data_IF_592539465836
#
_entry.id   IF_592539465836
#
_cell.length_a   1.000
_cell.length_b   1.000
_cell.length_c   1.000
_cell.angle_alpha   90.00
_cell.angle_beta   90.00
_cell.angle_gamma   90.00
#
_symmetry.space_group_name_H-M   'P 1'
#
loop_
_entity.id
_entity.type
_entity.pdbx_description
1 polymer ?
#
# COMPACT_ATOMS: atom_id res chain seq x y z
N UNK A 1 32.12 27.27 17.29
CA UNK A 1 30.71 26.87 17.53
C UNK A 1 29.43 26.83 16.89
N UNK A 2 29.01 27.63 15.67
CA UNK A 2 27.76 27.71 14.53
C UNK A 2 28.59 26.95 13.55
N UNK A 3 29.59 26.87 12.90
CA UNK A 3 30.36 26.25 12.37
C UNK A 3 30.42 24.61 12.08
N UNK A 4 30.35 24.13 13.54
CA UNK A 4 30.66 22.54 13.99
C UNK A 4 29.17 22.41 14.03
N UNK A 5 27.62 23.20 14.34
CA UNK A 5 26.74 22.98 14.41
C UNK A 5 26.03 22.41 12.88
N UNK A 6 26.38 23.19 12.01
CA UNK A 6 26.14 23.26 10.79
C UNK A 6 27.04 21.71 9.90
N UNK A 7 27.61 21.82 10.06
CA UNK A 7 28.58 20.05 9.88
C UNK A 7 27.92 19.17 10.45
N UNK A 8 27.76 19.23 11.71
CA UNK A 8 26.52 18.15 12.29
C UNK A 8 25.41 18.00 12.04
N UNK A 9 24.85 18.86 11.67
CA UNK A 9 23.11 18.88 10.85
C UNK A 9 23.64 18.42 9.51
N UNK A 10 24.71 18.51 8.60
CA UNK A 10 24.65 18.12 7.28
C UNK A 10 25.21 16.16 7.70
N UNK A 11 26.05 16.25 8.03
CA UNK A 11 26.26 14.84 8.39
C UNK A 11 25.24 14.32 8.66
N UNK A 12 24.28 14.51 9.53
CA UNK A 12 22.76 13.84 10.11
C UNK A 12 21.95 13.25 9.54
N UNK A 13 21.87 14.35 8.25
CA UNK A 13 20.96 14.78 6.98
C UNK A 13 21.27 13.31 6.25
N UNK A 14 22.67 13.61 5.32
CA UNK A 14 23.13 12.44 5.07
C UNK A 14 23.22 11.00 5.40
N UNK A 15 23.17 10.86 6.76
CA UNK A 15 23.12 9.61 7.24
C UNK A 15 21.66 9.08 7.09
N UNK A 16 20.75 10.05 7.35
CA UNK A 16 19.48 9.67 7.17
C UNK A 16 19.35 9.19 5.31
N UNK A 17 19.77 10.19 4.71
CA UNK A 17 19.22 10.00 3.03
C UNK A 17 19.75 8.50 2.73
N UNK A 18 21.17 8.52 3.27
CA UNK A 18 21.66 7.02 2.62
C UNK A 18 20.98 5.76 3.12
N UNK A 19 20.59 6.02 4.43
CA UNK A 19 19.36 4.40 4.99
C UNK A 19 18.34 4.62 4.47
N UNK A 20 17.49 5.74 3.63
CA UNK A 20 16.32 5.84 3.02
C UNK A 20 16.45 5.23 2.36
N UNK A 21 17.61 5.53 1.45
CA UNK A 21 17.79 4.73 0.16
C UNK A 21 18.50 3.16 0.24
N UNK A 22 18.90 2.81 1.36
CA UNK A 22 18.74 1.80 1.50
C UNK A 22 17.97 0.63 1.25
N UNK A 23 17.08 1.41 2.11
CA UNK A 23 15.78 0.00 2.15
C UNK A 23 15.21 0.62 0.68
N UNK A 24 14.45 -1.02 1.07
CA UNK A 24 13.77 -1.37 -0.04
C UNK A 24 12.37 -0.72 -0.45
N UNK A 25 12.36 -0.13 -1.79
CA UNK A 25 11.35 0.41 -2.29
C UNK A 25 9.94 -0.20 -1.75
N UNK A 26 8.81 0.61 -1.81
CA UNK A 26 7.53 0.15 -1.35
C UNK A 26 6.20 0.50 -2.55
N UNK A 27 5.28 -0.11 -2.69
CA UNK A 27 4.29 0.15 -3.58
C UNK A 27 3.34 1.13 -3.08
N UNK A 28 3.42 2.25 -3.19
CA UNK A 28 2.37 3.50 -2.81
C UNK A 28 1.58 4.01 -4.25
N UNK A 29 0.36 4.07 -3.78
CA UNK A 29 -0.70 4.84 -4.99
C UNK A 29 -1.65 5.62 -4.21
N UNK A 30 -1.78 6.40 -4.52
CA UNK A 30 -3.24 7.54 -3.84
C UNK A 30 -4.35 8.04 -5.01
N UNK A 31 -5.23 7.11 -5.08
CA UNK A 31 -6.95 8.12 -5.71
C UNK A 31 -7.35 8.64 -5.45
N UNK A 32 -8.35 8.73 -5.44
CA UNK A 32 -9.72 10.32 -4.80
C UNK A 32 -9.87 9.57 -3.45
N UNK A 33 -10.05 8.65 -3.37
CA UNK A 33 -10.56 8.00 -1.80
C UNK A 33 -10.18 6.45 -1.39
N UNK A 34 -9.15 5.98 -1.92
CA UNK A 34 -7.97 5.19 -2.39
C UNK A 34 -6.90 5.48 -1.76
N UNK A 35 -6.01 4.92 -0.99
CA UNK A 35 -4.76 4.55 -0.93
C UNK A 35 -4.60 3.39 -0.78
N UNK A 36 -3.30 2.86 -1.28
CA UNK A 36 -2.75 1.67 -1.55
C UNK A 36 -1.03 1.72 -1.09
N UNK A 37 -1.12 1.02 -0.07
CA UNK A 37 -0.11 0.74 0.35
C UNK A 37 0.87 -0.95 0.68
N UNK A 38 1.99 -1.24 0.07
CA UNK A 38 2.64 -2.51 0.43
C UNK A 38 4.07 -2.70 0.67
N UNK A 39 4.72 -3.01 1.63
CA UNK A 39 5.51 -2.56 2.68
C UNK A 39 6.86 -4.31 2.61
N UNK A 40 7.68 -4.44 2.14
CA UNK A 40 8.09 -5.41 2.57
C UNK A 40 8.19 -5.32 4.13
N UNK A 41 8.07 -6.70 4.59
CA UNK A 41 8.13 -7.08 6.06
C UNK A 41 9.67 -7.48 6.45
N UNK A 42 9.93 -7.27 7.71
CA UNK A 42 11.05 -8.01 8.16
C UNK A 42 11.10 -9.23 8.94
N UNK A 43 11.70 -10.00 7.98
CA UNK A 43 11.43 -11.56 7.86
C UNK A 43 11.88 -11.83 9.01
N UNK A 44 10.81 -12.74 10.12
CA UNK A 44 10.74 -13.41 11.16
C UNK A 44 11.41 -14.73 10.43
N UNK A 45 12.12 -15.24 11.37
CA UNK A 45 13.06 -16.83 11.21
C UNK A 45 11.90 -17.82 11.02
N UNK A 46 11.21 -18.09 9.76
CA UNK A 46 10.50 -19.21 9.07
C UNK A 46 10.42 -19.25 7.98
N UNK A 47 10.54 -17.67 7.04
CA UNK A 47 9.78 -17.72 5.61
C UNK A 47 10.97 -17.99 4.60
N UNK A 48 10.38 -18.67 3.58
CA UNK A 48 11.77 -19.13 3.02
C UNK A 48 12.12 -17.90 1.37
N UNK A 49 11.16 -16.96 1.68
CA UNK A 49 11.32 -15.16 0.90
C UNK A 49 12.03 -14.26 1.90
N UNK A 50 13.33 -13.73 1.05
CA UNK A 50 14.41 -12.71 1.43
C UNK A 50 13.15 -12.00 2.45
N UNK A 51 12.45 -11.51 1.78
CA UNK A 51 11.68 -10.45 2.59
C UNK A 51 9.91 -10.71 2.25
N UNK A 52 9.15 -11.44 2.88
CA UNK A 52 7.86 -11.13 2.44
C UNK A 52 7.05 -9.62 2.42
N UNK A 53 6.10 -9.72 1.14
CA UNK A 53 5.41 -8.11 1.59
C UNK A 53 4.22 -8.14 2.11
N UNK A 54 3.50 -7.07 2.72
CA UNK A 54 1.87 -6.87 3.03
C UNK A 54 1.97 -5.48 2.72
N UNK A 55 0.74 -5.36 2.60
CA UNK A 55 0.01 -3.95 2.42
C UNK A 55 -1.37 -3.77 2.94
N UNK A 56 -2.27 -2.98 2.47
CA UNK A 56 -3.47 -2.53 2.72
C UNK A 56 -3.82 -1.31 2.32
N UNK A 57 -4.74 -1.29 2.12
CA UNK A 57 -6.03 -0.24 1.05
C UNK A 57 -6.93 0.87 2.19
N UNK A 58 -6.40 1.87 1.76
CA UNK A 58 -6.99 2.40 2.86
C UNK A 58 -7.82 3.89 2.73
N UNK A 59 -9.27 3.89 3.14
CA UNK A 59 -10.00 4.78 3.01
C UNK A 59 -9.73 6.51 3.23
N UNK A 60 -10.05 7.33 2.79
CA UNK A 60 -9.47 8.60 2.80
C UNK A 60 -10.39 9.62 3.05
N UNK A 61 -12.01 8.78 2.59
CA UNK A 61 -12.99 10.13 3.10
C UNK A 61 -13.51 10.19 4.03
N UNK A 62 -14.47 11.17 4.24
CA UNK A 62 -14.70 11.63 5.86
C UNK A 62 -15.45 10.22 6.60
N UNK A 63 -16.49 9.70 5.45
CA UNK A 63 -17.36 8.56 6.27
C UNK A 63 -16.72 7.48 5.65
N UNK A 64 -17.56 6.34 6.43
CA UNK A 64 -16.96 4.84 6.18
C UNK A 64 -17.63 4.44 4.44
N UNK A 65 -17.15 3.66 3.67
CA UNK A 65 -18.08 3.20 2.80
C UNK A 65 -18.52 2.18 3.18
N UNK A 66 -19.33 1.55 2.33
CA UNK A 66 -19.84 -0.15 2.46
C UNK A 66 -18.50 -0.67 0.94
N UNK A 67 -17.73 -1.31 1.13
CA UNK A 67 -17.05 -2.12 0.40
C UNK A 67 -17.65 -3.19 -0.52
N UNK A 68 -18.10 -3.22 -1.37
CA UNK A 68 -18.78 -4.56 -1.90
C UNK A 68 -17.62 -5.52 -3.04
N UNK A 69 -16.59 -4.66 -3.38
CA UNK A 69 -15.73 -5.80 -4.01
C UNK A 69 -14.15 -5.32 -4.47
N UNK A 70 -13.56 -5.80 -4.24
CA UNK A 70 -11.54 -5.38 -4.78
C UNK A 70 -11.50 -6.02 -5.87
N UNK A 71 -10.88 -6.17 -6.51
CA UNK A 71 -10.20 -6.74 -8.19
C UNK A 71 -8.75 -6.03 -7.98
N UNK A 72 -7.95 -7.27 -8.13
CA UNK A 72 -6.53 -6.81 -8.90
C UNK A 72 -6.28 -6.52 -10.59
N UNK A 73 -6.18 -5.65 -10.92
CA UNK A 73 -5.69 -5.52 -13.01
C UNK A 73 -4.85 -6.35 -13.13
N UNK A 74 -4.52 -7.61 -13.52
CA UNK A 74 -3.61 -8.10 -13.88
C UNK A 74 -3.79 -8.26 -15.81
N UNK A 75 -2.81 -7.68 -16.32
CA UNK A 75 -2.77 -7.84 -17.95
C UNK A 75 -4.05 -7.17 -18.22
N UNK A 76 -4.70 -5.93 -17.89
CA UNK A 76 -6.03 -5.78 -18.60
C UNK A 76 -7.07 -6.24 -18.43
N UNK A 77 -7.20 -7.17 -17.06
CA UNK A 77 -8.05 -8.27 -16.83
C UNK A 77 -8.40 -7.66 -15.14
N UNK A 78 -9.51 -7.33 -14.61
CA UNK A 78 -9.96 -7.74 -13.19
C UNK A 78 -9.96 -9.07 -12.69
N UNK A 79 -8.98 -9.77 -11.72
CA UNK A 79 -8.84 -10.85 -11.32
C UNK A 79 -9.35 -10.31 -9.51
N UNK A 80 -10.82 -11.05 -9.25
CA UNK A 80 -11.20 -10.93 -7.94
C UNK A 80 -10.28 -11.47 -6.84
N UNK A 81 -10.44 -10.16 -5.62
CA UNK A 81 -9.39 -9.91 -4.53
C UNK A 81 -10.48 -10.70 -3.37
N UNK A 82 -11.11 -9.45 -3.31
CA UNK A 82 -12.22 -9.69 -1.67
C UNK A 82 -13.15 -9.43 -2.40
N UNK A 83 -14.51 -10.68 -2.18
CA UNK A 83 -15.78 -9.88 -1.74
C UNK A 83 -16.28 -9.69 -0.74
N UNK A 84 -17.27 -8.79 -0.17
CA UNK A 84 -18.42 -8.40 0.40
C UNK A 84 -17.82 -8.92 1.86
N UNK A 85 -17.98 -10.54 1.45
CA UNK A 85 -17.89 -11.61 2.46
C UNK A 85 -16.72 -11.17 3.05
N UNK A 86 -15.50 -11.55 2.16
CA UNK A 86 -14.05 -11.54 3.20
C UNK A 86 -13.69 -10.18 3.79
N UNK A 87 -14.86 -8.96 3.18
CA UNK A 87 -14.21 -7.99 3.64
C UNK A 87 -14.87 -7.54 5.06
N UNK A 88 -15.55 -8.48 5.71
CA UNK A 88 -16.26 -8.27 7.15
C UNK A 88 -14.67 -8.74 8.12
N UNK A 89 -15.17 -7.45 9.47
CA UNK A 89 -14.31 -7.89 10.68
C UNK A 89 -14.02 -9.18 10.67
N UNK A 90 -13.03 -9.83 11.41
CA UNK A 90 -12.03 -11.11 11.97
C UNK A 90 -12.43 -12.08 10.29
N UNK A 91 -12.16 -11.52 8.81
CA UNK A 91 -12.12 -12.24 7.74
C UNK A 91 -10.97 -11.69 7.62
N UNK A 92 -10.97 -12.86 6.33
CA UNK A 92 -9.67 -12.58 5.66
C UNK A 92 -8.81 -11.13 5.24
N UNK A 93 -10.09 -10.54 5.04
CA UNK A 93 -9.56 -8.84 4.51
C UNK A 93 -9.65 -7.63 5.89
N UNK A 94 -10.26 -8.19 7.01
CA UNK A 94 -10.17 -7.56 8.02
C UNK A 94 -10.62 -6.20 7.85
N UNK A 95 -11.79 -5.85 6.94
CA UNK A 95 -11.96 -4.43 7.10
C UNK A 95 -12.74 -3.93 8.29
N UNK A 96 -12.16 -2.84 8.70
CA UNK A 96 -12.49 -2.21 9.97
C UNK A 96 -13.28 -0.76 9.41
N UNK A 97 -13.61 -0.31 8.66
CA UNK A 97 -14.79 0.65 8.35
C UNK A 97 -13.83 1.31 7.51
N UNK A 98 -11.92 1.29 7.84
CA UNK A 98 -11.36 2.70 6.76
C UNK A 98 -9.83 1.53 6.41
N UNK A 99 -9.48 0.48 6.93
CA UNK A 99 -8.71 -0.22 6.61
C UNK A 99 -9.02 -1.57 5.79
N UNK A 100 -8.29 -2.13 4.64
CA UNK A 100 -8.82 -3.62 4.10
C UNK A 100 -7.00 -4.20 4.41
N UNK A 101 -6.70 -4.86 4.91
CA UNK A 101 -5.64 -5.63 5.19
C UNK A 101 -5.44 -6.60 3.94
N UNK A 102 -4.39 -6.59 3.40
CA UNK A 102 -3.75 -7.76 2.67
C UNK A 102 -2.36 -7.74 2.52
N UNK A 103 -2.24 -9.54 3.00
CA UNK A 103 -0.99 -9.92 3.40
C UNK A 103 -0.31 -10.78 2.12
N UNK A 104 -1.09 -11.08 1.09
CA UNK A 104 -0.90 -12.02 0.31
C UNK A 104 -0.55 -11.49 -1.48
N UNK A 105 -1.15 -10.45 -1.91
CA UNK A 105 -1.20 -10.06 -3.25
C UNK A 105 0.59 -10.01 -3.61
N UNK A 106 1.15 -9.42 -2.87
CA UNK A 106 2.60 -9.21 -3.01
C UNK A 106 3.53 -10.17 -2.03
N UNK A 107 3.02 -10.90 -1.52
CA UNK A 107 3.14 -11.83 -0.43
C UNK A 107 5.25 -12.51 -1.10
N UNK A 108 5.44 -12.67 -2.37
CA UNK A 108 6.64 -12.93 -3.12
C UNK A 108 7.45 -12.07 -3.91
N UNK A 109 7.04 -10.52 -2.89
CA UNK A 109 6.90 -9.27 -3.66
C UNK A 109 6.67 -8.78 -4.84
N UNK A 110 6.79 -7.18 -5.26
CA UNK A 110 5.55 -7.01 -6.18
C UNK A 110 6.06 -7.11 -7.20
N UNK A 111 5.26 -7.60 -8.18
CA UNK A 111 5.28 -7.98 -9.60
C UNK A 111 4.29 -6.73 -10.45
N UNK A 112 4.87 -5.19 -10.20
CA UNK A 112 4.09 -4.39 -11.24
C UNK A 112 4.05 -4.34 -12.87
N UNK A 113 4.61 -5.57 -12.89
CA UNK A 113 4.28 -5.53 -14.89
C UNK A 113 3.01 -6.19 -14.82
N UNK A 114 2.97 -7.33 -13.84
CA UNK A 114 1.59 -8.04 -14.03
C UNK A 114 0.26 -7.49 -12.97
N UNK A 115 0.81 -7.04 -11.96
CA UNK A 115 -0.55 -6.09 -11.54
C UNK A 115 -0.21 -4.49 -11.31
N UNK A 116 -1.02 -4.21 -12.11
CA UNK A 116 -0.76 -2.79 -12.44
C UNK A 116 -2.14 -2.01 -11.62
N UNK A 117 -3.18 -2.23 -11.49
CA UNK A 117 -4.27 -1.31 -10.56
C UNK A 117 -4.23 -2.63 -9.13
N UNK A 118 -4.82 -1.94 -8.95
CA UNK A 118 -6.61 -2.29 -7.60
C UNK A 118 -7.54 -1.21 -7.88
N UNK A 119 -8.58 -2.20 -8.44
CA UNK A 119 -10.24 -1.61 -8.40
C UNK A 119 -11.14 -1.93 -7.46
N UNK A 120 -12.00 -0.88 -6.86
CA UNK A 120 -12.51 -0.85 -5.43
C UNK A 120 -13.65 -0.44 -5.99
N UNK A 121 -14.47 -1.42 -5.72
CA UNK A 121 -15.90 -1.04 -5.97
C UNK A 121 -16.48 -0.87 -4.30
N UNK A 122 -17.51 0.01 -4.14
CA UNK A 122 -17.85 0.58 -3.09
C UNK A 122 -19.28 1.33 -3.30
N UNK A 123 -20.00 1.18 -2.21
CA UNK A 123 -21.52 1.80 -1.83
C UNK A 123 -21.09 3.48 -0.78
N UNK A 124 -21.88 4.33 -1.01
CA UNK A 124 -22.25 5.46 -0.58
C UNK A 124 -23.25 5.95 -0.70
N UNK A 125 -24.28 6.23 0.47
CA UNK A 125 -24.94 6.78 0.33
C UNK A 125 -26.05 6.57 -0.54
N UNK A 126 -26.51 5.01 -0.88
CA UNK A 126 -27.15 3.93 -2.09
C UNK A 126 -26.82 4.66 -3.19
N UNK A 127 -25.86 5.05 -3.36
CA UNK A 127 -24.92 5.26 -4.58
C UNK A 127 -23.18 4.34 -4.91
N UNK A 128 -23.55 4.01 -5.90
CA UNK A 128 -22.45 2.71 -6.00
C UNK A 128 -21.16 3.77 -6.85
N UNK A 129 -19.95 3.42 -6.56
CA UNK A 129 -18.55 3.82 -7.15
C UNK A 129 -17.62 3.11 -7.30
N UNK A 130 -16.95 3.29 -8.39
CA UNK A 130 -15.76 2.28 -8.39
C UNK A 130 -14.35 3.57 -8.82
N UNK A 131 -13.09 2.59 -8.21
CA UNK A 131 -12.62 3.51 -8.31
C UNK A 131 -10.94 2.22 -8.95
N UNK A 132 -10.18 2.66 -9.97
CA UNK A 132 -8.72 2.27 -10.23
C UNK A 132 -7.68 2.82 -9.57
N UNK A 133 -7.26 2.44 -8.71
CA UNK A 133 -5.66 2.76 -8.18
C UNK A 133 -4.47 2.06 -8.87
N UNK A 134 -4.07 3.03 -9.80
CA UNK A 134 -3.01 2.33 -10.24
C UNK A 134 -1.35 2.41 -9.59
N UNK A 135 -0.84 1.01 -9.54
CA UNK A 135 0.26 0.95 -8.61
C UNK A 135 1.33 1.49 -9.01
N UNK A 136 2.10 2.05 -8.35
CA UNK A 136 3.54 2.92 -8.79
C UNK A 136 4.29 2.13 -7.76
N UNK A 137 5.76 2.13 -7.79
CA UNK A 137 7.07 1.80 -7.20
C UNK A 137 7.79 2.86 -6.73
N UNK A 138 7.87 2.78 -4.86
CA UNK A 138 8.65 4.33 -4.71
C UNK A 138 9.55 4.05 -4.08
N UNK A 139 11.03 4.55 -3.73
CA UNK A 139 12.09 4.49 -3.02
C UNK A 139 11.39 5.62 -1.92
N UNK A 140 11.50 5.16 -0.93
CA UNK A 140 10.76 5.94 0.41
C UNK A 140 11.37 7.31 0.50
N UNK A 141 12.56 7.74 0.04
CA UNK A 141 12.60 9.29 0.18
C UNK A 141 11.60 9.83 -1.14
N UNK A 142 11.16 9.14 -1.89
CA UNK A 142 10.47 9.69 -3.19
C UNK A 142 8.73 9.44 -2.92
N UNK A 143 8.17 8.91 -1.41
CA UNK A 143 6.48 8.80 -1.50
C UNK A 143 6.12 10.17 -1.75
N UNK A 144 5.54 10.36 -2.38
CA UNK A 144 4.54 11.69 -2.46
C UNK A 144 3.63 11.92 -1.34
N UNK A 145 4.63 12.77 -0.65
CA UNK A 145 3.40 13.06 0.60
C UNK A 145 2.28 14.43 0.52
N UNK A 146 1.71 14.13 -0.28
CA UNK A 146 0.04 14.62 -0.95
C UNK A 146 -1.11 14.01 -0.91
#
# INVERSE_FOLDING_TARGET
>A
MHRFFVFLGILLASVGIIYSLMQPAIVYSKGEYWKVVYKPRNGGVTDSTVQPWSGYLKWRGLTEPKVLQVDLVMDGKSVNLFEERDLKKNKYANFDGRTISDSTTFYNGPDISSVQAIKIAWEKDGKNYEEVVELKMYKRIFIPFF
#
